data_IF_400553094204
#
_entry.id   IF_400553094204
#
_cell.length_a   1.000
_cell.length_b   1.000
_cell.length_c   1.000
_cell.angle_alpha   90.00
_cell.angle_beta   90.00
_cell.angle_gamma   90.00
#
_symmetry.space_group_name_H-M   'P 1'
#
loop_
_entity.id
_entity.type
_entity.pdbx_description
1 polymer ?
#
# COMPACT_ATOMS: atom_id res chain seq x y z
N UNK A 1 -1.90 -46.72 -80.21
CA UNK A 1 -1.86 -45.21 -79.88
C UNK A 1 -2.92 -45.29 -78.75
N UNK A 2 -2.56 -44.38 -77.36
CA UNK A 2 -2.94 -44.89 -76.11
C UNK A 2 -3.29 -45.92 -75.69
N UNK A 3 -3.41 -46.14 -74.18
CA UNK A 3 -3.47 -45.21 -73.19
C UNK A 3 -2.65 -45.65 -72.09
N UNK A 4 -1.61 -44.85 -71.42
CA UNK A 4 -1.07 -44.80 -70.26
C UNK A 4 -2.25 -44.33 -69.48
N UNK A 5 -2.11 -45.13 -68.18
CA UNK A 5 -3.35 -44.35 -67.22
C UNK A 5 -2.42 -43.23 -66.13
N UNK A 6 -2.78 -42.41 -66.10
CA UNK A 6 -2.44 -41.08 -65.38
C UNK A 6 -1.94 -41.12 -63.87
N UNK A 7 -0.77 -40.90 -63.82
CA UNK A 7 0.05 -39.97 -62.66
C UNK A 7 -1.27 -39.37 -62.03
N UNK A 8 -2.03 -39.64 -60.80
CA UNK A 8 -2.87 -38.88 -59.79
C UNK A 8 -2.18 -38.27 -58.64
N UNK A 9 -1.54 -36.71 -58.90
CA UNK A 9 -1.05 -36.20 -57.50
C UNK A 9 -2.40 -36.40 -56.57
N UNK A 10 -2.25 -37.40 -55.38
CA UNK A 10 -2.59 -37.10 -54.27
C UNK A 10 -1.90 -37.27 -53.14
N UNK A 11 -0.34 -36.48 -52.49
CA UNK A 11 -0.16 -36.31 -51.51
C UNK A 11 -1.43 -35.60 -50.76
N UNK A 12 -2.25 -36.10 -50.12
CA UNK A 12 -3.03 -36.02 -48.89
C UNK A 12 -1.99 -35.43 -48.23
N UNK A 13 -1.80 -33.97 -48.34
CA UNK A 13 -1.15 -33.45 -47.32
C UNK A 13 -1.92 -32.99 -45.93
N UNK A 14 -1.97 -34.14 -44.94
CA UNK A 14 -2.14 -34.47 -43.76
C UNK A 14 -1.74 -33.51 -43.08
N UNK A 15 -2.06 -32.47 -42.98
CA UNK A 15 -1.64 -31.21 -42.04
C UNK A 15 -1.40 -32.16 -40.96
N UNK A 16 0.74 -31.76 -40.11
CA UNK A 16 0.95 -32.79 -39.92
C UNK A 16 0.35 -32.51 -38.42
N UNK A 17 0.24 -33.50 -37.06
CA UNK A 17 -0.23 -32.89 -36.11
C UNK A 17 0.58 -32.34 -35.02
N UNK A 18 2.16 -32.22 -35.16
CA UNK A 18 3.14 -31.24 -35.08
C UNK A 18 2.32 -29.75 -35.08
N UNK A 19 2.07 -29.05 -35.86
CA UNK A 19 1.81 -27.74 -35.34
C UNK A 19 0.34 -27.46 -35.22
N UNK A 20 -0.87 -28.52 -34.94
CA UNK A 20 -2.28 -28.69 -34.03
C UNK A 20 -1.39 -28.27 -32.42
N UNK A 21 -0.51 -29.55 -32.11
CA UNK A 21 -0.03 -29.48 -30.46
C UNK A 21 0.31 -28.42 -30.12
N UNK A 22 1.25 -27.77 -30.80
CA UNK A 22 2.40 -26.69 -30.09
C UNK A 22 1.73 -25.16 -30.02
N UNK A 23 0.01 -25.07 -30.97
CA UNK A 23 -0.50 -23.96 -31.05
C UNK A 23 -1.94 -24.41 -29.77
N UNK A 24 -1.93 -25.81 -29.66
CA UNK A 24 -2.53 -26.41 -28.66
C UNK A 24 -2.05 -25.40 -27.54
N UNK A 25 -0.84 -26.32 -27.22
CA UNK A 25 -0.04 -25.78 -25.82
C UNK A 25 0.29 -24.51 -25.48
N UNK A 26 0.48 -23.80 -26.53
CA UNK A 26 0.45 -21.79 -26.40
C UNK A 26 -0.65 -21.39 -25.80
N UNK A 27 -1.85 -22.11 -26.71
CA UNK A 27 -2.92 -21.54 -26.28
C UNK A 27 -3.66 -21.75 -24.49
N UNK A 28 -3.39 -23.16 -24.15
CA UNK A 28 -3.26 -23.32 -23.12
C UNK A 28 -2.56 -22.94 -22.16
N UNK A 29 -1.32 -22.55 -22.10
CA UNK A 29 -0.45 -21.64 -21.40
C UNK A 29 -0.64 -20.05 -20.83
N UNK A 30 -1.20 -19.37 -22.37
CA UNK A 30 -2.01 -18.00 -22.49
C UNK A 30 -3.42 -18.64 -21.66
N UNK A 31 -4.78 -19.20 -21.77
CA UNK A 31 -5.27 -19.05 -20.65
C UNK A 31 -4.88 -19.81 -19.30
N UNK A 32 -3.92 -20.48 -18.86
CA UNK A 32 -3.81 -20.45 -17.77
C UNK A 32 -3.32 -19.29 -16.91
N UNK A 33 -2.09 -18.35 -17.95
CA UNK A 33 -1.66 -17.25 -17.51
C UNK A 33 -3.20 -15.88 -17.02
N UNK A 34 -3.99 -16.55 -18.12
CA UNK A 34 -5.28 -15.12 -17.88
C UNK A 34 -5.95 -15.39 -17.24
N UNK A 35 -6.52 -16.48 -16.49
CA UNK A 35 -6.67 -17.39 -14.93
C UNK A 35 -6.01 -16.89 -13.57
N UNK A 36 -4.81 -16.99 -13.96
CA UNK A 36 -4.01 -16.68 -12.67
C UNK A 36 -3.98 -15.15 -12.77
N UNK A 37 -3.76 -14.28 -13.41
CA UNK A 37 -3.80 -13.01 -13.49
C UNK A 37 -5.31 -12.17 -13.21
N UNK A 38 -6.67 -13.07 -13.58
CA UNK A 38 -7.95 -13.02 -13.02
C UNK A 38 -8.06 -12.89 -11.58
N UNK A 39 -7.17 -14.37 -11.39
CA UNK A 39 -7.61 -14.72 -9.84
C UNK A 39 -6.43 -13.46 -8.75
N UNK A 40 -5.41 -13.03 -9.14
CA UNK A 40 -4.37 -11.98 -8.48
C UNK A 40 -4.84 -11.03 -8.50
N UNK A 41 -6.01 -10.81 -9.84
CA UNK A 41 -6.32 -8.67 -9.36
C UNK A 41 -7.78 -8.90 -8.50
N UNK A 42 -8.44 -10.48 -8.23
CA UNK A 42 -9.70 -10.67 -7.43
C UNK A 42 -9.30 -10.66 -5.97
N UNK A 43 -8.11 -11.72 -5.47
CA UNK A 43 -7.20 -11.40 -4.42
C UNK A 43 -7.01 -9.82 -4.16
N UNK A 44 -5.99 -8.87 -5.01
CA UNK A 44 -5.82 -8.22 -4.77
C UNK A 44 -7.19 -6.80 -4.76
N UNK A 45 -8.18 -6.95 -5.12
CA UNK A 45 -9.37 -6.33 -4.77
C UNK A 45 -9.55 -6.42 -3.37
N UNK A 46 -9.62 -8.08 -3.43
CA UNK A 46 -10.64 -8.38 -2.14
C UNK A 46 -9.34 -7.63 -0.56
N UNK A 47 -8.12 -7.50 -1.02
CA UNK A 47 -7.31 -7.15 0.12
C UNK A 47 -7.48 -6.14 0.25
N UNK A 48 -7.35 -5.00 -0.92
CA UNK A 48 -7.18 -3.47 -0.88
C UNK A 48 -8.87 -3.17 -0.38
N UNK A 49 -9.76 -4.09 -0.77
CA UNK A 49 -11.36 -3.70 0.07
C UNK A 49 -10.64 -4.04 1.87
N UNK A 50 -10.40 -4.71 1.99
CA UNK A 50 -10.53 -5.00 3.93
C UNK A 50 -9.26 -3.90 4.00
N UNK A 51 -7.82 -3.95 3.66
CA UNK A 51 -7.17 -2.64 3.74
C UNK A 51 -7.94 -1.03 3.80
N UNK A 52 -8.90 -0.73 2.66
CA UNK A 52 -9.80 -0.03 2.66
C UNK A 52 -10.86 0.42 3.87
N UNK A 53 -11.09 -0.78 4.38
CA UNK A 53 -12.07 -0.67 4.90
C UNK A 53 -11.80 -0.35 6.23
N UNK A 54 -10.52 -1.45 6.97
CA UNK A 54 -9.47 -0.92 8.12
C UNK A 54 -9.54 0.63 8.50
N UNK A 55 -8.72 0.64 7.27
CA UNK A 55 -8.21 2.42 7.67
C UNK A 55 -9.87 3.44 7.15
N UNK A 56 -10.39 3.07 6.60
CA UNK A 56 -11.54 4.42 6.75
C UNK A 56 -12.43 4.22 7.87
N UNK A 57 -12.75 2.98 8.39
CA UNK A 57 -13.10 2.72 9.87
C UNK A 57 -12.14 3.36 11.01
N UNK A 58 -10.78 3.46 10.74
CA UNK A 58 -9.93 4.22 12.02
C UNK A 58 -9.96 5.86 11.59
N UNK A 59 -10.15 5.86 10.18
CA UNK A 59 -10.65 7.57 9.93
C UNK A 59 -11.18 8.11 10.27
N UNK A 60 -12.53 7.49 10.18
CA UNK A 60 -13.93 7.35 10.49
C UNK A 60 -14.46 7.42 11.89
N UNK A 61 -13.91 6.49 13.18
CA UNK A 61 -13.75 7.14 14.35
C UNK A 61 -12.75 8.43 14.73
N UNK A 62 -11.33 8.50 13.93
CA UNK A 62 -10.87 9.39 14.32
C UNK A 62 -11.47 10.68 13.90
N UNK A 63 -12.34 10.86 12.83
CA UNK A 63 -12.93 12.20 12.60
C UNK A 63 -14.18 12.43 13.54
N UNK A 64 -14.39 11.35 14.02
CA UNK A 64 -15.81 11.37 15.51
C UNK A 64 -15.22 11.76 16.13
N UNK A 65 -14.71 11.44 16.95
CA UNK A 65 -13.62 11.66 18.10
C UNK A 65 -13.51 13.57 17.93
N UNK A 66 -12.52 13.70 16.78
CA UNK A 66 -12.35 15.13 16.50
C UNK A 66 -13.66 15.98 16.57
N UNK A 67 -14.79 15.43 15.67
CA UNK A 67 -15.76 16.59 15.73
C UNK A 67 -16.18 16.25 17.75
N UNK A 68 -16.30 14.83 18.32
CA UNK A 68 -16.90 15.08 19.61
C UNK A 68 -16.21 16.22 20.74
N UNK A 69 -14.49 16.05 20.19
CA UNK A 69 -14.20 17.15 21.07
C UNK A 69 -14.80 18.49 20.97
N UNK A 70 -14.56 18.92 19.50
CA UNK A 70 -14.78 20.16 19.23
C UNK A 70 -16.43 20.58 19.63
N UNK A 71 -17.06 19.80 19.44
CA UNK A 71 -18.78 20.38 20.53
C UNK A 71 -18.21 20.36 22.31
N UNK A 72 -17.42 18.99 22.90
CA UNK A 72 -17.16 19.28 24.35
C UNK A 72 -16.02 20.70 24.51
N UNK A 73 -15.60 21.38 23.18
CA UNK A 73 -14.71 22.07 23.70
C UNK A 73 -16.16 23.07 23.85
N UNK A 74 -16.70 23.64 22.78
CA UNK A 74 -17.82 24.66 22.98
C UNK A 74 -18.67 24.61 23.63
N UNK A 75 -19.88 23.32 24.28
CA UNK A 75 -20.24 23.46 25.17
C UNK A 75 -19.38 23.80 26.48
N UNK A 76 -18.29 23.32 26.78
CA UNK A 76 -17.46 23.24 28.11
C UNK A 76 -17.31 24.87 28.39
N UNK A 77 -17.19 25.57 27.10
CA UNK A 77 -16.63 27.27 27.09
C UNK A 77 -17.88 27.92 27.57
N UNK A 78 -19.26 27.39 27.02
CA UNK A 78 -20.06 28.32 27.48
C UNK A 78 -20.39 27.67 28.82
N UNK A 79 -20.67 26.35 29.75
CA UNK A 79 -20.58 26.37 31.21
C UNK A 79 -19.97 26.76 32.02
N UNK A 80 -18.19 27.38 31.27
CA UNK A 80 -17.48 26.96 32.05
C UNK A 80 -17.75 29.08 32.05
N UNK A 81 -18.29 29.77 31.14
CA UNK A 81 -18.50 31.03 31.02
C UNK A 81 -19.83 31.48 32.07
N UNK A 82 -20.54 30.42 31.23
CA UNK A 82 -22.08 30.76 32.27
C UNK A 82 -21.60 30.38 33.95
N UNK A 83 -20.82 29.20 34.43
CA UNK A 83 -20.65 29.26 35.59
C UNK A 83 -20.08 30.08 36.17
N UNK A 84 -18.84 31.18 35.91
CA UNK A 84 -18.01 31.41 36.40
C UNK A 84 -18.89 33.54 36.25
N UNK A 85 -19.71 33.50 35.82
CA UNK A 85 -20.59 34.24 35.44
C UNK A 85 -21.13 34.98 36.81
N UNK A 86 -21.19 33.46 37.35
CA UNK A 86 -22.63 33.91 39.06
C UNK A 86 -21.69 34.24 39.91
N UNK A 87 -19.94 34.43 39.79
CA UNK A 87 -19.74 34.63 40.87
C UNK A 87 -18.43 35.83 40.37
N UNK A 88 -18.39 36.37 39.43
CA UNK A 88 -17.69 37.62 38.88
C UNK A 88 -18.56 38.14 37.35
N UNK A 89 -18.08 39.03 37.05
CA UNK A 89 -18.63 39.92 35.82
C UNK A 89 -18.29 38.73 34.45
N UNK A 90 -19.33 38.83 33.55
CA UNK A 90 -19.07 38.15 32.38
C UNK A 90 -18.15 37.99 31.11
N UNK A 91 -17.73 39.86 31.21
CA UNK A 91 -16.31 39.75 30.55
C UNK A 91 -15.00 39.34 31.30
N UNK A 92 -15.11 39.15 32.13
CA UNK A 92 -14.01 38.45 32.81
C UNK A 92 -13.86 37.22 32.99
N UNK A 93 -15.10 36.62 33.56
CA UNK A 93 -15.61 34.95 33.26
C UNK A 93 -15.26 34.98 31.52
N UNK A 94 -15.27 35.46 30.49
CA UNK A 94 -15.07 35.04 29.20
C UNK A 94 -13.75 35.19 29.13
N UNK A 95 -12.48 35.84 29.50
CA UNK A 95 -11.44 36.29 29.27
C UNK A 95 -10.86 35.44 29.96
N UNK A 96 -11.31 34.59 31.28
CA UNK A 96 -10.79 33.38 31.89
C UNK A 96 -10.57 32.05 30.90
N UNK A 97 -12.17 31.71 30.14
CA UNK A 97 -12.50 30.59 29.50
C UNK A 97 -11.55 31.03 27.98
N UNK A 98 -11.36 31.76 27.57
CA UNK A 98 -10.26 32.46 26.57
C UNK A 98 -8.99 32.48 26.50
N UNK A 99 -8.65 32.80 27.91
CA UNK A 99 -7.17 32.46 28.19
C UNK A 99 -6.47 30.36 28.47
N UNK A 100 -7.84 29.64 28.99
CA UNK A 100 -7.49 28.54 29.47
C UNK A 100 -7.16 28.01 27.78
N UNK A 101 -8.80 28.11 26.49
CA UNK A 101 -8.07 28.27 25.20
C UNK A 101 -6.81 28.58 24.84
N UNK A 102 -6.55 29.79 25.06
CA UNK A 102 -4.69 29.69 24.75
C UNK A 102 -3.42 28.71 24.83
N UNK A 103 -3.96 28.55 26.03
CA UNK A 103 -3.47 27.52 26.34
C UNK A 103 -2.92 26.27 26.13
N UNK A 104 -4.62 25.91 26.14
CA UNK A 104 -5.12 24.30 25.12
C UNK A 104 -4.08 24.79 23.56
N UNK A 105 -4.18 25.81 22.74
CA UNK A 105 -4.37 25.80 21.55
C UNK A 105 -2.26 25.73 21.47
N UNK A 106 -1.88 26.81 21.97
CA UNK A 106 -0.51 26.85 22.40
C UNK A 106 0.16 25.36 22.66
N UNK A 107 -0.45 24.22 23.48
CA UNK A 107 0.00 23.13 23.69
C UNK A 107 -0.07 22.29 22.17
N UNK A 108 -0.92 22.24 22.02
CA UNK A 108 -1.60 21.57 20.59
C UNK A 108 -0.59 22.25 19.44
N UNK A 109 -0.25 23.04 18.98
CA UNK A 109 0.12 23.67 18.02
C UNK A 109 1.77 23.09 18.40
N UNK A 110 2.12 23.14 19.71
CA UNK A 110 3.40 22.67 20.13
C UNK A 110 3.66 21.09 19.69
N UNK A 111 3.19 20.72 20.45
CA UNK A 111 2.61 18.90 20.06
C UNK A 111 2.56 19.05 18.16
N UNK A 112 1.38 19.55 17.38
CA UNK A 112 1.82 19.58 15.96
C UNK A 112 2.98 19.21 15.33
N UNK A 113 3.60 20.78 15.61
CA UNK A 113 4.45 21.06 15.04
C UNK A 113 6.05 20.46 15.46
N UNK A 114 6.06 19.35 16.36
CA UNK A 114 7.09 18.73 16.93
C UNK A 114 6.92 17.39 15.92
N UNK A 115 5.38 16.46 16.33
CA UNK A 115 5.53 15.60 15.46
C UNK A 115 5.26 15.72 13.67
N UNK A 116 5.28 16.85 13.11
CA UNK A 116 5.32 17.56 11.74
C UNK A 116 7.06 17.24 11.10
N UNK A 117 7.47 17.86 12.54
CA UNK A 117 8.85 17.95 12.24
C UNK A 117 9.32 16.77 12.29
N UNK A 118 9.09 15.58 13.25
CA UNK A 118 10.06 14.65 13.24
C UNK A 118 9.54 13.45 11.64
N UNK A 119 8.26 13.70 10.92
CA UNK A 119 8.06 13.17 9.90
C UNK A 119 8.95 13.55 8.97
N UNK A 120 8.78 14.85 8.68
CA UNK A 120 10.05 15.38 7.86
C UNK A 120 11.40 14.96 8.40
N UNK A 121 12.03 14.36 8.85
CA UNK A 121 13.10 14.16 9.42
C UNK A 121 13.47 12.61 9.24
N UNK A 122 12.85 12.03 8.33
CA UNK A 122 12.98 10.45 7.95
C UNK A 122 13.11 10.23 6.44
N UNK A 123 14.58 10.82 6.15
CA UNK A 123 15.29 10.39 4.87
C UNK A 123 15.41 9.01 5.16
N UNK A 124 14.61 8.38 3.44
CA UNK A 124 14.80 6.95 3.31
C UNK A 124 16.34 6.22 4.05
N UNK A 125 15.29 5.77 4.96
CA UNK A 125 16.39 4.31 5.42
C UNK A 125 15.34 3.02 4.71
N UNK A 126 15.65 3.41 3.33
CA UNK A 126 15.41 1.69 2.33
C UNK A 126 16.61 2.03 1.60
N UNK A 127 17.98 2.76 1.69
CA UNK A 127 19.00 2.20 1.02
C UNK A 127 19.48 0.95 1.03
N UNK A 128 19.34 0.08 0.35
CA UNK A 128 19.95 -1.15 0.09
C UNK A 128 20.04 -2.37 0.61
N UNK A 129 19.08 -3.33 0.20
CA UNK A 129 19.61 -4.76 0.61
C UNK A 129 21.06 -4.85 0.83
N UNK A 130 21.68 -5.57 1.54
CA UNK A 130 22.93 -6.76 1.26
C UNK A 130 23.36 -7.09 0.81
N UNK A 131 23.95 -6.40 -0.23
CA UNK A 131 24.97 -6.83 -1.44
C UNK A 131 26.05 -7.62 -0.25
N UNK A 132 25.95 -8.88 0.11
CA UNK A 132 26.59 -9.66 0.24
C UNK A 132 27.01 -10.83 -0.71
N UNK A 133 27.36 -10.49 -1.60
CA UNK A 133 28.40 -11.19 -2.67
C UNK A 133 29.35 -10.93 -2.10
N UNK A 134 29.92 -11.19 -1.41
CA UNK A 134 31.93 -11.69 -0.99
C UNK A 134 31.73 -12.50 -0.54
N UNK A 135 31.70 -13.75 -1.14
CA UNK A 135 32.90 -14.85 -1.07
C UNK A 135 32.85 -15.67 -2.17
N UNK A 136 33.45 -15.10 -3.19
CA UNK A 136 33.90 -15.99 -4.92
C UNK A 136 35.17 -15.18 -4.71
N UNK A 137 36.46 -15.88 -4.48
CA UNK A 137 37.41 -15.28 -4.34
C UNK A 137 38.61 -15.65 -3.56
N UNK A 138 38.65 -17.09 -3.53
CA UNK A 138 39.96 -18.01 -2.97
C UNK A 138 39.94 -18.99 -3.74
N UNK A 139 39.94 -18.91 -5.12
CA UNK A 139 40.83 -20.34 -5.84
C UNK A 139 42.43 -19.85 -6.59
N UNK A 140 43.26 -19.64 -5.76
CA UNK A 140 44.91 -19.64 -5.96
C UNK A 140 45.39 -19.67 -4.19
N UNK A 141 46.44 -20.78 -4.52
CA UNK A 141 47.58 -21.17 -3.17
C UNK A 141 47.15 -22.17 -2.76
N UNK A 142 47.17 -23.52 -3.05
CA UNK A 142 47.14 -24.67 -2.42
C UNK A 142 48.09 -25.61 -3.76
N UNK A 143 48.94 -25.73 -4.47
CA UNK A 143 49.21 -26.75 -5.26
C UNK A 143 50.62 -26.54 -4.91
N UNK A 144 50.88 -27.42 -3.94
CA UNK A 144 52.59 -28.60 -3.32
C UNK A 144 53.77 -27.56 -3.42
N UNK A 145 54.87 -27.87 -2.75
CA UNK A 145 55.68 -28.96 -2.50
C UNK A 145 56.04 -29.57 -1.35
N UNK A 146 56.43 -31.10 -0.97
CA UNK A 146 57.56 -31.52 -0.45
C UNK A 146 57.45 -31.28 1.21
N UNK A 147 57.09 -32.15 2.13
CA UNK A 147 57.80 -32.34 3.31
C UNK A 147 57.62 -33.45 3.96
#
# INVERSE_FOLDING_TARGET
MATTPKDTPRDIERPTPRDGSLRGALAGVTADTQRLFRQEIELAKAEARQEAASSALAAGLFGGAGFAACMVAVFGSLAGASGLARVMDGAFAALVVAGAWLVVGAALFGMGRARARALSARPERTQTGKTSGKTSGKTGEEEAPWA
#
